data_IF_118413878689
#
_entry.id   IF_118413878689
#
_cell.length_a   1.000
_cell.length_b   1.000
_cell.length_c   1.000
_cell.angle_alpha   90.00
_cell.angle_beta   90.00
_cell.angle_gamma   90.00
#
_symmetry.space_group_name_H-M   'P 1'
#
loop_
_entity.id
_entity.type
_entity.pdbx_description
1 polymer ?
#
# COMPACT_ATOMS: atom_id res chain seq x y z
N UNK A 1 -1.76 8.53 19.44
CA UNK A 1 -2.25 8.87 17.84
C UNK A 1 -0.57 8.99 17.54
N UNK A 2 -0.17 8.27 16.31
CA UNK A 2 1.18 8.05 15.90
C UNK A 2 1.41 9.67 15.26
N UNK A 3 1.06 10.42 15.35
CA UNK A 3 1.23 11.62 14.28
C UNK A 3 1.67 11.78 13.06
N UNK A 4 0.84 10.98 12.01
CA UNK A 4 -0.04 11.04 10.79
C UNK A 4 -1.39 11.42 10.67
N UNK A 5 -2.11 11.78 11.94
CA UNK A 5 -3.31 12.23 11.07
C UNK A 5 -4.23 11.85 10.18
N UNK A 6 -4.12 10.40 9.94
CA UNK A 6 -4.40 9.36 9.16
C UNK A 6 -6.11 8.98 10.08
N UNK A 7 -7.11 9.40 8.80
CA UNK A 7 -8.54 9.06 8.95
C UNK A 7 -9.44 8.16 8.56
N UNK A 8 -9.67 7.31 9.12
CA UNK A 8 -10.36 6.54 8.33
C UNK A 8 -12.32 6.40 9.00
N UNK A 9 -12.95 6.88 7.82
CA UNK A 9 -14.11 7.29 7.72
C UNK A 9 -15.34 6.72 6.89
N UNK A 10 -16.15 5.43 7.68
CA UNK A 10 -16.88 4.50 7.20
C UNK A 10 -18.23 5.34 7.21
N UNK A 11 -18.37 4.95 5.56
CA UNK A 11 -19.72 5.24 4.62
C UNK A 11 -20.45 3.58 4.31
N UNK A 12 -21.36 3.07 5.21
CA UNK A 12 -21.79 1.75 4.65
C UNK A 12 -20.62 0.58 4.93
N UNK A 13 -20.32 0.18 3.28
CA UNK A 13 -18.99 -0.61 3.38
C UNK A 13 -17.87 -0.39 2.82
N UNK A 14 -17.93 1.00 2.47
CA UNK A 14 -16.70 1.64 2.58
C UNK A 14 -15.80 2.32 3.82
N UNK A 15 -14.53 2.25 4.23
CA UNK A 15 -13.73 2.82 4.39
C UNK A 15 -12.65 3.97 3.91
N UNK A 16 -13.16 5.14 3.94
CA UNK A 16 -12.44 6.55 3.54
C UNK A 16 -11.72 6.71 3.79
N UNK A 17 -10.02 6.39 3.60
CA UNK A 17 -8.85 6.92 3.84
C UNK A 17 -8.40 8.01 3.34
N UNK A 18 -8.42 8.83 4.38
CA UNK A 18 -7.96 10.79 4.67
C UNK A 18 -6.88 10.86 5.17
N UNK A 19 -7.24 12.15 5.44
CA UNK A 19 -6.14 13.23 6.03
C UNK A 19 -4.43 12.83 5.93
N UNK A 20 -4.03 12.22 6.59
CA UNK A 20 -2.46 11.67 6.53
C UNK A 20 -1.50 12.91 6.31
N UNK A 21 0.04 12.87 6.27
CA UNK A 21 0.77 13.45 6.44
C UNK A 21 1.55 13.72 4.68
N UNK A 22 1.88 14.79 4.40
CA UNK A 22 2.79 15.27 3.19
C UNK A 22 4.17 15.18 3.40
N UNK A 23 4.65 14.91 2.06
CA UNK A 23 6.47 15.10 2.19
C UNK A 23 5.99 16.82 2.00
N UNK A 24 7.30 17.47 2.51
CA UNK A 24 7.60 18.57 2.33
C UNK A 24 7.29 19.60 0.62
N UNK A 25 7.33 18.34 -0.42
CA UNK A 25 6.95 19.11 -1.86
C UNK A 25 5.78 18.78 -2.27
N UNK A 26 4.47 17.73 -1.03
CA UNK A 26 3.51 18.00 -1.22
C UNK A 26 2.79 16.64 -2.35
N UNK A 27 4.09 15.69 -2.91
CA UNK A 27 3.84 14.81 -3.85
C UNK A 27 3.66 13.21 -3.30
N UNK A 28 4.47 13.17 -1.99
CA UNK A 28 4.03 11.90 -1.40
C UNK A 28 3.24 12.01 0.07
N UNK A 29 1.73 11.12 0.00
CA UNK A 29 1.06 11.42 0.95
C UNK A 29 0.96 10.20 1.47
N UNK A 30 1.32 10.28 3.00
CA UNK A 30 1.32 9.06 4.10
C UNK A 30 0.27 8.95 4.97
N UNK A 31 0.28 7.74 5.07
CA UNK A 31 -0.71 6.83 5.98
C UNK A 31 -0.42 6.04 6.52
N UNK A 32 -0.67 5.93 8.00
CA UNK A 32 -0.33 4.80 8.97
C UNK A 32 -1.99 3.93 9.92
N UNK A 33 -2.05 2.93 9.42
CA UNK A 33 -3.46 2.28 10.20
C UNK A 33 -2.35 1.19 10.82
N UNK A 34 -3.22 0.67 11.89
CA UNK A 34 -3.38 -0.28 13.29
C UNK A 34 -3.44 -1.28 12.80
N UNK A 35 -4.64 -1.38 11.63
CA UNK A 35 -5.23 -2.29 10.63
C UNK A 35 -5.84 -2.07 9.44
N UNK A 36 -5.26 -3.20 8.23
CA UNK A 36 -5.97 -3.11 7.05
C UNK A 36 -6.79 -4.52 6.45
N UNK A 37 -7.58 -4.64 6.64
CA UNK A 37 -8.27 -5.90 6.31
C UNK A 37 -9.89 -5.44 5.87
N UNK A 38 -10.43 -6.56 4.61
CA UNK A 38 -11.61 -6.35 4.03
C UNK A 38 -12.23 -7.44 4.54
N UNK A 39 -13.34 -7.32 4.41
CA UNK A 39 -14.52 -8.59 4.01
C UNK A 39 -15.20 -8.15 2.77
N UNK A 40 -15.52 -9.37 2.35
CA UNK A 40 -16.36 -9.48 1.18
C UNK A 40 -17.56 -8.23 0.52
N UNK A 41 -17.60 -7.89 -0.58
CA UNK A 41 -18.25 -6.22 -0.61
C UNK A 41 -17.72 -4.96 0.40
N UNK A 42 -16.88 -5.10 1.01
CA UNK A 42 -15.97 -4.05 1.71
C UNK A 42 -15.36 -3.67 1.06
N UNK A 43 -14.67 -1.99 0.66
CA UNK A 43 -13.87 -1.55 0.20
C UNK A 43 -13.48 -0.16 1.28
N UNK A 44 -12.27 -0.38 0.84
CA UNK A 44 -10.88 0.72 1.32
C UNK A 44 -10.75 1.37 0.07
N UNK A 45 -10.75 2.82 0.46
CA UNK A 45 -10.89 4.08 -1.03
C UNK A 45 -9.88 5.19 -0.26
N UNK A 46 -8.55 5.09 -0.84
CA UNK A 46 -7.67 5.90 -0.39
C UNK A 46 -7.99 7.12 -1.28
N UNK A 47 -8.03 8.28 -0.12
CA UNK A 47 -8.20 9.77 -1.47
C UNK A 47 -6.79 10.42 -1.56
N UNK A 48 -7.39 10.98 -2.68
CA UNK A 48 -6.15 11.52 -3.00
C UNK A 48 -6.35 12.80 -4.11
N UNK A 49 -5.68 13.61 -4.47
CA UNK A 49 -5.70 14.71 -5.21
C UNK A 49 -4.54 14.85 -6.48
N UNK A 50 -4.88 15.69 -7.49
CA UNK A 50 -4.42 15.84 -8.73
C UNK A 50 -2.71 15.67 -8.12
N UNK A 51 -2.31 16.43 -7.32
CA UNK A 51 -0.99 16.94 -6.86
C UNK A 51 -0.39 15.34 -6.48
N UNK A 52 -1.15 14.85 -5.92
CA UNK A 52 -0.56 13.60 -4.95
C UNK A 52 -0.01 12.58 -6.28
N UNK A 53 1.56 11.96 -6.17
CA UNK A 53 1.79 10.81 -7.02
C UNK A 53 2.16 10.06 -6.37
N UNK A 54 1.99 9.75 -5.24
CA UNK A 54 2.37 8.16 -4.18
C UNK A 54 1.51 8.36 -2.89
N UNK A 55 0.59 7.37 -2.75
CA UNK A 55 0.09 7.15 -1.41
C UNK A 55 0.80 6.14 -0.82
N UNK A 56 1.41 6.18 0.39
CA UNK A 56 2.30 5.26 0.84
C UNK A 56 1.27 5.37 2.20
N UNK A 57 1.29 3.51 2.32
CA UNK A 57 0.61 3.34 3.54
C UNK A 57 1.22 2.50 4.46
N UNK A 58 1.57 2.54 5.81
CA UNK A 58 2.21 1.26 6.84
C UNK A 58 0.84 0.98 7.69
N UNK A 59 1.02 -0.67 7.48
CA UNK A 59 0.21 -0.81 8.32
C UNK A 59 1.27 -1.63 9.80
N UNK A 60 0.73 -1.07 11.05
CA UNK A 60 1.77 -1.42 12.01
C UNK A 60 1.13 -1.75 13.59
N UNK A 61 0.06 -2.62 13.46
CA UNK A 61 -0.79 -3.01 14.60
C UNK A 61 -0.21 -4.42 14.88
N UNK A 62 1.09 -5.16 14.02
CA UNK A 62 1.59 -6.43 14.23
C UNK A 62 0.80 -7.40 13.80
N UNK A 63 -0.48 -7.22 13.11
CA UNK A 63 -1.11 -8.28 12.45
C UNK A 63 -0.89 -8.08 11.11
N UNK A 64 -1.01 -8.99 10.27
CA UNK A 64 -1.27 -9.24 9.05
C UNK A 64 -2.63 -9.06 8.24
N UNK A 65 -2.44 -8.05 7.12
CA UNK A 65 -3.33 -7.77 5.99
C UNK A 65 -4.57 -8.59 5.46
N UNK A 66 -5.39 -8.95 6.15
CA UNK A 66 -6.88 -10.08 5.32
C UNK A 66 -7.52 -8.94 4.64
N UNK A 67 -7.27 -9.16 3.14
CA UNK A 67 -7.54 -8.36 2.18
C UNK A 67 -8.69 -9.09 1.12
N UNK A 68 -9.93 -9.42 1.26
CA UNK A 68 -11.02 -9.68 0.68
C UNK A 68 -12.16 -9.22 0.17
N UNK A 69 -11.59 -7.81 -0.37
CA UNK A 69 -12.78 -7.12 -1.24
C UNK A 69 -11.75 -6.24 -1.76
N UNK A 70 -12.58 -4.82 -1.92
CA UNK A 70 -11.89 -3.69 -2.94
C UNK A 70 -11.04 -2.91 -2.41
N UNK A 71 -9.69 -3.05 -3.06
CA UNK A 71 -8.77 -1.40 -2.82
C UNK A 71 -9.02 -0.37 -3.75
N UNK A 72 -9.22 0.59 -3.48
CA UNK A 72 -9.39 1.97 -4.54
C UNK A 72 -8.86 3.18 -3.90
N UNK A 73 -8.05 3.95 -5.33
CA UNK A 73 -7.98 5.19 -5.32
C UNK A 73 -9.09 5.95 -5.96
N UNK A 74 -9.61 7.39 -5.12
CA UNK A 74 -10.47 8.11 -5.58
C UNK A 74 -10.03 9.25 -5.88
N UNK A 75 -9.84 10.28 -6.76
CA UNK A 75 -9.64 11.72 -6.79
C UNK A 75 -8.11 12.25 -7.59
N UNK A 76 -7.48 11.55 -7.38
CA UNK A 76 -6.36 11.86 -8.28
C UNK A 76 -5.27 10.50 -8.87
N UNK A 77 -4.59 10.44 -9.98
CA UNK A 77 -3.88 9.67 -10.25
C UNK A 77 -2.39 9.32 -9.88
N UNK A 78 -2.61 8.64 -8.78
CA UNK A 78 -1.44 8.24 -7.93
C UNK A 78 -1.43 6.92 -7.70
N UNK A 79 0.14 6.42 -7.42
CA UNK A 79 0.25 5.09 -6.94
C UNK A 79 -0.23 4.88 -5.64
N UNK A 80 0.10 3.69 -5.29
CA UNK A 80 -0.48 2.89 -4.12
C UNK A 80 0.24 2.05 -3.26
N UNK A 81 1.56 2.33 -2.22
CA UNK A 81 2.29 1.52 -1.92
C UNK A 81 1.45 0.88 -0.42
N UNK A 82 1.26 -0.51 -0.32
CA UNK A 82 1.06 -1.19 0.76
C UNK A 82 1.69 -1.54 1.51
N UNK A 83 2.42 -1.41 2.81
CA UNK A 83 4.00 -1.58 3.62
C UNK A 83 2.79 -2.70 4.90
N UNK A 84 3.11 -3.77 5.03
CA UNK A 84 2.64 -4.72 6.35
C UNK A 84 3.66 -5.59 6.35
N UNK A 85 4.75 -5.11 7.65
CA UNK A 85 5.76 -6.12 7.67
C UNK A 85 5.33 -7.61 8.33
N UNK A 86 3.94 -8.00 9.02
CA UNK A 86 3.58 -8.97 9.67
C UNK A 86 3.08 -9.71 8.20
N UNK A 87 2.56 -9.22 7.58
CA UNK A 87 2.17 -10.17 6.22
C UNK A 87 1.19 -9.87 5.33
N UNK A 88 0.51 -9.55 4.23
CA UNK A 88 -0.65 -9.51 3.13
C UNK A 88 -1.38 -10.59 2.84
N UNK A 89 -2.41 -11.52 3.01
CA UNK A 89 -3.36 -12.30 2.59
C UNK A 89 -4.55 -10.89 1.57
N UNK A 90 -4.37 -11.52 0.22
CA UNK A 90 -5.63 -10.98 -0.66
C UNK A 90 -6.40 -12.33 -0.78
N UNK A 91 -7.53 -12.43 -0.38
CA UNK A 91 -8.67 -13.29 -0.62
C UNK A 91 -9.03 -13.74 -1.85
N UNK A 92 -9.87 -14.44 -1.59
CA UNK A 92 -10.77 -14.95 -3.69
C UNK A 92 -12.06 -13.88 -3.96
N UNK A 93 -12.11 -12.45 -3.07
CA UNK A 93 -12.13 -11.49 -3.61
C UNK A 93 -11.88 -9.97 -3.67
N UNK A 94 -10.30 -10.02 -3.28
CA UNK A 94 -9.66 -9.02 -3.50
C UNK A 94 -9.63 -8.31 -4.97
N UNK A 95 -9.51 -7.53 -4.83
CA UNK A 95 -10.10 -6.69 -6.46
C UNK A 95 -9.30 -5.34 -6.24
N UNK A 96 -8.78 -4.81 -7.16
CA UNK A 96 -8.10 -3.59 -7.10
C UNK A 96 -9.13 -2.63 -8.37
N UNK A 97 -8.88 -1.49 -7.80
CA UNK A 97 -9.36 -0.15 -8.54
C UNK A 97 -8.07 0.87 -8.51
N UNK A 98 -7.30 0.98 -8.92
CA UNK A 98 -5.73 1.97 -8.77
C UNK A 98 -5.62 2.21 -10.21
N UNK A 99 -5.63 3.77 -10.04
CA UNK A 99 -5.30 4.34 -11.35
C UNK A 99 -4.18 4.39 -12.28
N UNK A 100 -3.16 4.00 -11.40
CA UNK A 100 -1.54 3.80 -11.61
C UNK A 100 -0.67 3.04 -11.04
N UNK A 101 0.44 2.50 -10.35
CA UNK A 101 0.98 1.56 -10.11
C UNK A 101 0.71 0.59 -8.39
N UNK A 102 0.60 0.03 -8.63
CA UNK A 102 0.21 -1.01 -7.30
C UNK A 102 1.33 -1.81 -6.96
N UNK A 103 1.74 -1.41 -5.06
CA UNK A 103 2.79 -2.15 -5.02
C UNK A 103 1.99 -2.42 -3.58
N UNK A 104 2.95 -4.07 -2.95
CA UNK A 104 2.40 -4.11 -1.63
C UNK A 104 3.58 -5.00 -1.62
N UNK A 105 4.05 -5.04 -0.34
CA UNK A 105 5.06 -5.13 0.11
C UNK A 105 5.07 -5.36 1.70
N UNK A 106 6.07 -6.30 2.36
CA UNK A 106 6.67 -7.01 3.68
C UNK A 106 8.09 -5.96 3.78
N UNK A 107 8.16 -5.32 3.25
CA UNK A 107 9.24 -4.45 3.52
C UNK A 107 9.03 -4.06 5.19
N UNK A 108 10.26 -3.75 6.26
CA UNK A 108 9.76 -2.78 7.17
C UNK A 108 10.14 -1.71 6.89
N UNK A 109 11.35 -0.99 5.49
CA UNK A 109 11.18 0.44 5.25
C UNK A 109 10.95 0.73 3.67
N UNK A 110 10.06 1.45 3.35
CA UNK A 110 10.62 2.23 1.68
C UNK A 110 11.53 3.05 1.91
N UNK A 111 12.54 3.57 0.75
CA UNK A 111 13.38 4.90 0.80
C UNK A 111 13.12 5.14 -0.26
N UNK A 112 13.00 6.94 -0.15
CA UNK A 112 12.90 7.55 -1.37
C UNK A 112 14.01 8.70 -2.30
N UNK A 113 14.94 7.77 -1.51
CA UNK A 113 15.91 8.30 -1.58
C UNK A 113 16.87 9.05 -0.84
N UNK A 114 18.61 9.51 -1.04
CA UNK A 114 18.83 10.67 -0.25
C UNK A 114 19.47 9.92 1.30
N UNK A 115 19.30 8.78 1.75
CA UNK A 115 18.66 8.36 2.79
C UNK A 115 17.53 8.29 3.60
N UNK A 116 16.92 8.75 2.94
CA UNK A 116 15.12 8.68 3.57
C UNK A 116 14.69 7.80 3.16
N UNK A 117 13.98 6.81 5.13
CA UNK A 117 12.89 6.20 4.74
C UNK A 117 11.75 6.56 5.41
N UNK A 118 10.99 6.04 4.99
CA UNK A 118 9.66 5.50 5.68
C UNK A 118 9.30 4.40 6.05
N UNK A 119 9.79 4.63 7.26
CA UNK A 119 9.40 3.07 8.35
C UNK A 119 8.31 2.72 8.85
N UNK A 120 7.81 1.32 8.18
CA UNK A 120 6.52 0.74 8.78
C UNK A 120 6.60 1.02 10.65
N UNK A 121 7.27 1.07 11.50
CA UNK A 121 7.66 1.15 12.87
C UNK A 121 8.54 2.25 13.15
N UNK A 122 7.90 3.03 14.32
CA UNK A 122 8.80 4.09 15.57
C UNK A 122 8.34 5.10 14.29
N UNK A 123 9.04 6.43 14.36
CA UNK A 123 9.07 7.54 13.78
C UNK A 123 9.04 7.95 12.47
N UNK A 124 8.98 8.92 11.85
CA UNK A 124 9.13 9.36 10.30
C UNK A 124 9.32 10.59 10.53
N UNK A 125 10.51 11.41 9.65
CA UNK A 125 10.31 12.56 9.23
C UNK A 125 9.72 13.02 7.86
N UNK A 126 8.06 13.19 7.90
CA UNK A 126 7.68 13.23 7.16
C UNK A 126 7.73 14.40 6.21
N UNK A 127 8.21 15.31 6.13
CA UNK A 127 8.67 16.80 5.42
C UNK A 127 10.00 16.46 4.82
N UNK A 128 10.95 15.79 5.07
CA UNK A 128 11.95 15.00 4.40
C UNK A 128 11.76 13.81 3.95
N UNK A 129 10.65 12.98 3.39
CA UNK A 129 10.07 11.91 2.29
C UNK A 129 9.92 12.36 1.16
N UNK A 130 10.88 13.11 0.78
CA UNK A 130 10.31 13.92 -0.93
C UNK A 130 11.39 12.95 -1.39
N UNK A 131 10.90 12.28 -2.70
CA UNK A 131 11.64 11.77 -3.56
C UNK A 131 10.41 10.39 -4.40
N UNK A 132 11.33 9.64 -5.16
CA UNK A 132 10.31 8.63 -5.68
C UNK A 132 10.34 7.54 -4.96
N UNK A 133 10.41 6.25 -4.38
CA UNK A 133 10.01 5.68 -3.87
C UNK A 133 10.42 4.35 -4.49
N UNK A 134 11.51 4.15 -4.29
CA UNK A 134 12.67 2.88 -5.22
C UNK A 134 13.53 1.83 -4.42
N UNK A 135 13.42 2.41 -3.01
CA UNK A 135 14.44 1.24 -2.36
C UNK A 135 13.80 0.32 -1.04
N UNK A 136 13.92 -0.65 -0.82
CA UNK A 136 13.10 -1.37 0.25
C UNK A 136 13.93 -1.99 1.19
N UNK A 137 13.91 -2.23 2.37
CA UNK A 137 14.65 -2.79 3.59
C UNK A 137 13.76 -3.64 4.18
N UNK A 138 14.46 -4.77 4.11
CA UNK A 138 13.78 -6.44 4.98
C UNK A 138 14.50 -6.50 5.89
N UNK A 139 14.04 -6.52 7.12
CA UNK A 139 14.58 -7.08 8.36
C UNK A 139 14.31 -8.57 8.77
N UNK A 140 15.71 -9.25 9.05
CA UNK A 140 15.35 -10.60 8.46
C UNK A 140 14.65 -11.29 10.02
N UNK A 141 14.17 -10.66 10.98
CA UNK A 141 13.67 -11.21 12.04
C UNK A 141 11.88 -11.28 12.16
N UNK A 142 11.33 -10.79 11.12
CA UNK A 142 9.76 -10.99 10.97
C UNK A 142 8.89 -10.59 9.65
N UNK A 143 9.57 -10.66 8.61
CA UNK A 143 8.52 -10.13 7.48
C UNK A 143 8.37 -11.39 7.29
N UNK A 144 6.69 -11.20 7.28
CA UNK A 144 5.72 -12.36 6.98
C UNK A 144 5.42 -12.21 5.17
N UNK A 145 4.58 -13.37 5.25
CA UNK A 145 4.49 -13.78 3.75
C UNK A 145 3.12 -12.76 2.65
N UNK A 146 3.22 -12.43 1.88
CA UNK A 146 2.44 -12.19 0.29
C UNK A 146 2.01 -12.90 0.13
N UNK A 147 0.24 -13.96 0.29
CA UNK A 147 -0.67 -14.36 -0.67
C UNK A 147 -1.56 -13.96 -1.34
N UNK A 148 -1.87 -14.55 -2.46
CA UNK A 148 -2.65 -14.02 -3.45
C UNK A 148 -3.78 -14.99 -3.77
N UNK A 149 -4.77 -15.38 -3.59
CA UNK A 149 -6.24 -16.09 -4.15
C UNK A 149 -6.89 -15.56 -4.59
N UNK A 150 -6.84 -13.86 -4.71
CA UNK A 150 -7.75 -13.22 -5.81
C UNK A 150 -7.45 -12.57 -7.28
N UNK A 151 -8.13 -11.76 -7.54
CA UNK A 151 -7.82 -11.22 -9.18
C UNK A 151 -7.09 -10.13 -9.37
N UNK A 152 -6.17 -9.81 -9.22
CA UNK A 152 -5.37 -8.51 -9.11
C UNK A 152 -4.88 -7.93 -10.09
N UNK A 153 -6.30 -7.06 -10.86
CA UNK A 153 -5.98 -6.79 -11.98
C UNK A 153 -5.96 -5.15 -11.95
N UNK A 154 -5.22 -4.24 -12.86
CA UNK A 154 -4.71 -3.07 -12.98
C UNK A 154 -5.03 -3.01 -14.73
N UNK A 155 -5.50 -1.57 -14.41
CA UNK A 155 -5.92 -0.83 -16.03
C UNK A 155 -4.51 -0.60 -16.50
N UNK A 156 -4.63 -0.52 -17.86
CA UNK A 156 -3.45 -0.84 -19.11
C UNK A 156 -2.44 0.37 -18.67
N UNK A 157 -1.06 -0.14 -19.19
CA UNK A 157 0.24 0.56 -18.74
C UNK A 157 0.77 1.12 -17.39
N UNK A 158 -0.13 0.11 -16.10
CA UNK A 158 0.12 0.53 -14.92
C UNK A 158 0.90 -0.69 -14.53
N UNK A 159 2.15 -0.84 -13.22
CA UNK A 159 2.49 -2.01 -13.22
C UNK A 159 2.11 -2.42 -11.40
N UNK A 160 2.04 -3.81 -11.48
CA UNK A 160 1.64 -4.23 -10.66
C UNK A 160 3.06 -5.26 -9.63
N UNK A 161 3.32 -5.06 -8.28
CA UNK A 161 4.77 -5.71 -7.73
C UNK A 161 4.04 -6.28 -6.50
N UNK A 162 4.50 -7.42 -6.42
CA UNK A 162 3.92 -7.91 -4.85
C UNK A 162 5.69 -8.34 -4.65
N UNK A 163 6.20 -7.92 -3.59
CA UNK A 163 7.25 -7.88 -2.85
C UNK A 163 7.50 -8.63 -1.51
N UNK A 164 8.21 -8.99 -1.07
CA UNK A 164 7.83 -9.97 0.23
C UNK A 164 8.62 -11.18 0.44
N UNK A 165 9.12 -11.55 1.59
CA UNK A 165 10.32 -12.72 2.14
C UNK A 165 9.86 -14.24 1.67
N UNK A 166 8.51 -14.30 1.34
CA UNK A 166 7.83 -14.97 0.94
C UNK A 166 6.87 -14.32 -0.01
N UNK A 167 6.33 -14.62 -1.51
CA UNK A 167 5.17 -14.32 -2.16
C UNK A 167 5.08 -15.47 -3.05
N UNK A 168 3.41 -15.96 -2.26
CA UNK A 168 2.41 -17.33 -3.61
C UNK A 168 1.25 -16.42 -3.99
N UNK A 169 1.32 -16.94 -5.36
CA UNK A 169 0.60 -16.18 -5.86
C UNK A 169 -0.16 -17.19 -6.58
N UNK A 170 -1.94 -17.75 -5.62
CA UNK A 170 -2.68 -18.87 -6.54
C UNK A 170 -3.92 -18.35 -6.92
N UNK A 171 -3.92 -17.13 -7.16
CA UNK A 171 -5.03 -16.25 -8.42
C UNK A 171 -4.25 -15.84 -9.57
N UNK A 172 -4.67 -14.59 -9.99
CA UNK A 172 -3.97 -13.92 -11.15
C UNK A 172 -3.81 -12.94 -10.76
N UNK A 173 -2.86 -12.55 -11.49
CA UNK A 173 -2.21 -10.82 -11.77
C UNK A 173 -2.33 -10.13 -13.35
N UNK A 174 -2.90 -9.89 -13.72
CA UNK A 174 -3.00 -8.71 -14.64
C UNK A 174 -2.68 -7.02 -14.50
N UNK A 175 -1.84 -7.07 -15.66
CA UNK A 175 -1.06 -5.68 -15.84
C UNK A 175 -1.00 -4.92 -16.81
N UNK A 176 -2.19 -5.32 -18.06
CA UNK A 176 -1.97 -5.58 -19.37
C UNK A 176 -0.84 -4.15 -19.93
N UNK A 177 0.00 -4.69 -20.92
CA UNK A 177 0.75 -3.60 -21.16
C UNK A 177 1.77 -2.71 -20.15
N UNK A 178 1.74 -3.13 -18.84
CA UNK A 178 2.84 -2.72 -17.76
C UNK A 178 3.50 -4.19 -17.46
N UNK A 179 4.06 -4.01 -16.08
CA UNK A 179 4.77 -5.19 -15.47
C UNK A 179 4.44 -5.41 -14.37
N UNK A 180 4.01 -6.82 -14.32
CA UNK A 180 4.02 -7.65 -12.87
C UNK A 180 5.95 -7.84 -12.45
N UNK A 181 5.77 -7.75 -11.28
CA UNK A 181 7.40 -7.57 -10.51
C UNK A 181 6.84 -9.20 -9.27
N UNK A 182 7.19 -10.26 -9.44
CA UNK A 182 6.89 -10.81 -8.04
C UNK A 182 8.87 -11.20 -7.62
N UNK A 183 8.50 -10.55 -6.19
CA UNK A 183 10.21 -10.05 -5.55
C UNK A 183 10.25 -10.97 -4.26
N UNK A 184 10.56 -12.09 -3.85
CA UNK A 184 11.33 -12.56 -2.95
C UNK A 184 12.00 -12.91 -2.36
#
# INVERSE_FOLDING_TARGET
MDGTGTLVNTQGNQFNIQGGQLSGNGRNLFHSLEQLGLSQGQIANFMSTPQIQNILTRVNGGNASIINGLIQVSGGNSNLFIMNPAGIVFGPNAQLNVPADFIATTATAIGLGNGQWFNAVGDNNWSQLVGTPHEFRFDLNGSGSIVNFGDLKLSEGSNLTLMGANVINLGTLEAPGGTINILA
#
